data_IF_400566635663
#
_entry.id   IF_400566635663
#
_cell.length_a   1.000
_cell.length_b   1.000
_cell.length_c   1.000
_cell.angle_alpha   90.00
_cell.angle_beta   90.00
_cell.angle_gamma   90.00
#
_symmetry.space_group_name_H-M   'P 1'
#
loop_
_entity.id
_entity.type
_entity.pdbx_description
1 polymer ?
#
# COMPACT_ATOMS: atom_id res chain seq x y z
N UNK A 1 -0.13 55.25 0.75
CA UNK A 1 -0.29 53.80 1.23
C UNK A 1 0.26 52.47 0.75
N UNK A 2 1.42 52.03 1.32
CA UNK A 2 2.37 51.27 0.34
C UNK A 2 1.36 49.71 0.95
N UNK A 3 0.89 49.13 0.56
CA UNK A 3 0.24 47.47 0.57
C UNK A 3 0.99 46.33 0.92
N UNK A 4 1.33 46.28 2.47
CA UNK A 4 2.39 44.92 2.10
C UNK A 4 1.38 43.83 1.72
N UNK A 5 1.58 42.97 1.06
CA UNK A 5 1.34 41.83 0.29
C UNK A 5 2.01 40.57 1.13
N UNK A 6 1.00 40.28 2.27
CA UNK A 6 2.04 39.25 3.14
C UNK A 6 2.10 37.94 1.99
N UNK A 7 3.77 36.96 2.25
CA UNK A 7 3.21 36.04 1.53
C UNK A 7 2.76 35.11 1.83
N UNK A 8 1.69 34.53 1.35
CA UNK A 8 0.96 32.91 2.17
C UNK A 8 2.09 32.13 1.50
N UNK A 9 2.84 31.53 2.67
CA UNK A 9 3.61 30.76 2.35
C UNK A 9 3.15 29.16 2.07
N UNK A 10 3.54 28.76 0.56
CA UNK A 10 3.44 27.49 0.33
C UNK A 10 3.68 26.44 1.21
N UNK A 11 2.95 25.77 1.96
CA UNK A 11 3.11 24.77 2.74
C UNK A 11 3.86 23.83 2.09
N UNK A 12 4.82 23.41 1.47
CA UNK A 12 5.36 21.93 1.19
C UNK A 12 4.83 20.70 1.71
N UNK A 13 4.30 20.17 1.64
CA UNK A 13 3.60 18.67 2.38
C UNK A 13 4.57 17.75 1.75
N UNK A 14 5.69 17.82 2.88
CA UNK A 14 6.25 16.71 3.07
C UNK A 14 5.77 15.42 3.06
N UNK A 15 4.81 14.66 2.68
CA UNK A 15 4.65 13.56 2.96
C UNK A 15 6.15 12.50 3.03
N UNK A 16 6.02 12.36 4.17
CA UNK A 16 7.36 11.87 4.77
C UNK A 16 6.26 10.50 4.96
N UNK A 17 6.30 9.41 3.24
CA UNK A 17 6.06 8.13 3.42
C UNK A 17 5.72 7.51 4.52
N UNK A 18 5.99 7.56 6.08
CA UNK A 18 5.30 6.84 6.85
C UNK A 18 4.42 6.20 6.95
N UNK A 19 3.53 5.80 5.97
CA UNK A 19 2.32 4.89 6.27
C UNK A 19 1.95 4.10 6.94
N UNK A 20 1.60 4.53 8.42
CA UNK A 20 1.80 3.87 9.30
C UNK A 20 -0.06 3.58 9.62
N UNK A 21 -0.62 3.93 8.37
CA UNK A 21 -2.32 3.72 8.05
C UNK A 21 -2.74 2.14 7.41
N UNK A 22 -2.75 1.25 8.40
CA UNK A 22 -3.39 0.08 7.95
C UNK A 22 -4.85 0.41 6.99
N UNK A 23 -4.55 0.83 5.91
CA UNK A 23 -6.06 0.75 4.98
C UNK A 23 -6.62 -0.60 5.23
N UNK A 24 -7.79 -0.74 5.74
CA UNK A 24 -8.28 -1.92 6.36
C UNK A 24 -8.87 -2.04 4.21
N UNK A 25 -8.19 -2.66 3.37
CA UNK A 25 -8.96 -2.80 2.20
C UNK A 25 -9.89 -3.88 3.19
N UNK A 26 -11.25 -4.15 2.08
CA UNK A 26 -11.87 -5.40 2.03
C UNK A 26 -11.54 -6.38 1.56
N UNK A 27 -10.56 -7.51 2.37
CA UNK A 27 -9.95 -8.83 1.63
C UNK A 27 -11.41 -9.22 1.29
N UNK A 28 -11.43 -9.57 0.09
CA UNK A 28 -12.30 -10.56 -1.02
C UNK A 28 -11.37 -11.88 -0.40
N UNK A 29 -12.75 -12.69 -0.24
CA UNK A 29 -12.33 -13.82 0.59
C UNK A 29 -10.96 -15.03 -0.84
N UNK A 30 -9.76 -15.05 0.40
CA UNK A 30 -9.07 -16.56 0.35
C UNK A 30 -8.81 -16.59 1.51
N UNK A 31 -9.21 -18.07 1.84
CA UNK A 31 -8.71 -18.31 2.76
C UNK A 31 -7.60 -18.72 3.38
N UNK A 32 -6.58 -18.07 4.02
CA UNK A 32 -5.20 -18.05 4.13
C UNK A 32 -5.25 -17.32 5.64
N UNK A 33 -4.81 -18.17 6.58
CA UNK A 33 -4.20 -18.30 8.45
C UNK A 33 -3.91 -16.68 8.26
N UNK A 34 -4.95 -15.88 8.73
CA UNK A 34 -4.52 -14.27 9.04
C UNK A 34 -3.88 -14.58 10.75
N UNK A 35 -2.68 -15.06 10.76
CA UNK A 35 -1.98 -14.72 12.05
C UNK A 35 -2.08 -13.38 12.95
N UNK A 36 -3.27 -13.43 13.85
CA UNK A 36 -3.32 -11.80 14.50
C UNK A 36 -2.13 -11.44 15.29
N UNK A 37 -1.58 -10.51 15.08
CA UNK A 37 -0.37 -10.56 15.73
C UNK A 37 -1.00 -9.65 16.97
N UNK A 38 -1.31 -10.11 17.77
CA UNK A 38 -1.60 -9.82 19.38
C UNK A 38 -0.21 -8.38 19.06
N UNK A 39 -0.96 -6.92 19.41
CA UNK A 39 0.24 -5.96 19.68
C UNK A 39 0.39 -5.67 21.33
N UNK A 40 1.54 -6.25 21.82
CA UNK A 40 2.04 -5.73 23.05
C UNK A 40 2.23 -4.74 23.29
N UNK A 41 1.63 -4.15 23.90
CA UNK A 41 1.92 -2.66 24.42
C UNK A 41 3.87 -2.12 24.88
N UNK A 42 4.19 -2.22 23.95
CA UNK A 42 5.77 -1.53 24.36
C UNK A 42 5.74 -0.88 25.63
N UNK A 43 5.85 -0.69 26.69
CA UNK A 43 6.27 0.08 27.72
C UNK A 43 7.49 1.07 27.64
N UNK A 44 7.66 2.25 26.61
CA UNK A 44 8.66 3.25 26.84
C UNK A 44 8.94 3.55 27.61
N UNK A 45 10.24 4.06 28.04
CA UNK A 45 11.00 4.57 29.08
C UNK A 45 10.71 6.21 28.32
N UNK A 46 10.24 6.81 28.89
CA UNK A 46 9.92 8.55 28.93
C UNK A 46 11.07 8.89 29.79
N UNK A 47 12.53 9.47 28.95
CA UNK A 47 13.23 10.54 29.50
C UNK A 47 13.19 11.88 29.76
N UNK A 48 12.57 12.56 28.99
CA UNK A 48 11.90 14.00 29.45
C UNK A 48 10.68 14.25 29.09
N UNK A 49 9.85 14.79 30.41
CA UNK A 49 8.72 15.61 29.95
C UNK A 49 8.79 16.86 29.50
N UNK A 50 8.32 17.33 29.07
CA UNK A 50 7.71 18.84 28.79
C UNK A 50 6.46 19.40 29.73
N UNK A 51 6.70 20.65 30.49
CA UNK A 51 5.57 20.75 31.24
C UNK A 51 4.89 21.90 30.49
N UNK A 52 3.56 21.80 30.58
CA UNK A 52 2.81 22.79 30.21
C UNK A 52 2.00 23.87 31.19
N UNK A 53 2.78 24.98 30.85
CA UNK A 53 2.55 25.83 32.32
C UNK A 53 1.22 27.12 31.91
N UNK A 54 0.83 26.81 30.91
CA UNK A 54 -0.77 27.45 30.21
C UNK A 54 -1.28 26.52 29.76
N UNK A 55 -2.78 26.71 30.59
CA UNK A 55 -3.83 25.84 29.84
C UNK A 55 -4.27 25.81 28.27
N UNK A 56 -4.04 27.17 28.23
CA UNK A 56 -4.52 27.84 26.58
C UNK A 56 -3.52 27.64 25.66
N UNK A 57 -3.61 27.43 24.48
CA UNK A 57 -3.07 27.21 23.49
C UNK A 57 -3.66 27.98 21.72
N UNK A 58 -3.98 29.47 22.73
CA UNK A 58 -5.02 29.64 20.93
C UNK A 58 -4.61 29.67 19.51
N UNK A 59 -2.96 29.86 19.39
CA UNK A 59 -2.63 29.95 17.86
C UNK A 59 -3.43 28.29 17.55
N UNK A 60 -2.80 27.36 18.36
CA UNK A 60 -2.87 25.83 18.28
C UNK A 60 -4.31 25.28 17.95
N UNK A 61 -5.38 26.06 18.94
CA UNK A 61 -6.80 25.82 18.87
C UNK A 61 -7.26 26.71 17.23
N UNK A 62 -6.84 27.08 17.10
CA UNK A 62 -7.52 28.40 15.66
C UNK A 62 -7.08 27.23 14.87
N UNK A 63 -6.15 26.86 14.55
CA UNK A 63 -5.28 25.51 13.06
C UNK A 63 -6.31 24.52 13.70
N UNK A 64 -6.62 24.15 14.83
CA UNK A 64 -7.62 22.80 15.02
C UNK A 64 -8.94 23.58 14.02
N UNK A 65 -9.62 24.26 14.86
CA UNK A 65 -10.43 24.87 13.90
C UNK A 65 -10.86 25.19 12.23
N UNK A 66 -9.78 25.90 12.16
CA UNK A 66 -9.24 25.60 10.51
C UNK A 66 -9.72 24.31 9.67
N UNK A 67 -9.13 23.29 10.97
CA UNK A 67 -9.13 22.05 9.90
C UNK A 67 -10.01 21.61 9.35
N UNK A 68 -11.30 21.50 11.22
CA UNK A 68 -12.76 21.04 10.94
C UNK A 68 -13.50 22.08 10.03
N UNK A 69 -12.75 23.08 9.53
CA UNK A 69 -13.60 23.84 8.24
C UNK A 69 -13.37 23.49 7.19
N UNK A 70 -12.25 22.56 6.87
CA UNK A 70 -11.59 22.25 5.71
C UNK A 70 -12.55 21.58 4.68
N UNK A 71 -12.85 21.29 3.25
CA UNK A 71 -13.66 20.62 2.38
C UNK A 71 -13.36 19.13 2.63
N UNK A 72 -11.60 19.25 2.44
CA UNK A 72 -11.12 17.70 3.26
C UNK A 72 -11.60 16.91 4.20
N UNK A 73 -11.92 17.54 5.51
CA UNK A 73 -12.31 17.21 6.32
C UNK A 73 -13.38 16.77 6.54
N UNK A 74 -14.37 17.80 6.13
CA UNK A 74 -15.94 17.62 5.94
C UNK A 74 -16.39 16.68 4.81
N UNK A 75 -15.73 16.16 3.75
CA UNK A 75 -16.50 15.49 2.90
C UNK A 75 -15.56 13.84 3.89
N UNK A 76 -14.91 14.00 4.46
CA UNK A 76 -14.40 12.55 5.55
C UNK A 76 -13.06 11.96 4.65
N UNK A 77 -12.08 12.54 3.77
CA UNK A 77 -11.01 12.13 2.71
C UNK A 77 -10.55 11.79 4.05
N UNK A 78 -10.14 12.35 5.20
CA UNK A 78 -8.82 11.66 6.37
C UNK A 78 -10.23 10.86 7.62
N UNK A 79 -11.25 10.08 6.76
CA UNK A 79 -11.67 9.30 7.53
C UNK A 79 -12.99 9.89 8.36
N UNK A 80 -14.20 9.31 9.42
CA UNK A 80 -15.01 9.75 10.44
C UNK A 80 -14.42 11.25 11.06
N UNK A 81 -15.22 12.41 10.52
CA UNK A 81 -14.84 13.54 10.85
C UNK A 81 -15.41 13.64 13.41
N UNK A 82 -14.55 13.18 13.68
CA UNK A 82 -14.69 13.22 15.29
C UNK A 82 -13.30 14.79 15.64
N UNK A 83 -13.53 14.71 16.50
CA UNK A 83 -12.63 16.02 17.21
C UNK A 83 -11.08 15.46 17.67
N UNK A 84 -10.83 13.75 17.64
CA UNK A 84 -9.65 13.02 18.17
C UNK A 84 -9.10 13.17 16.58
N UNK A 85 -9.93 12.75 15.12
CA UNK A 85 -9.24 13.30 13.93
C UNK A 85 -8.60 14.53 13.70
N UNK A 86 -9.39 16.23 13.92
CA UNK A 86 -9.03 16.81 14.16
C UNK A 86 -7.92 16.89 14.73
N UNK A 87 -7.86 16.90 16.37
CA UNK A 87 -6.69 16.52 17.03
C UNK A 87 -5.76 16.29 16.35
N UNK A 88 -5.69 15.02 16.00
CA UNK A 88 -4.61 14.47 15.46
C UNK A 88 -4.08 15.19 14.01
N UNK A 89 -4.65 15.38 13.21
CA UNK A 89 -4.12 16.44 12.05
C UNK A 89 -3.56 17.50 12.89
N UNK A 90 -4.36 18.43 14.22
CA UNK A 90 -3.49 19.65 14.21
C UNK A 90 -2.02 18.87 14.88
N UNK A 91 -1.68 17.87 15.58
CA UNK A 91 -0.43 17.16 15.89
C UNK A 91 0.57 17.18 14.68
N UNK A 92 -0.19 16.88 13.35
CA UNK A 92 0.42 16.67 12.16
C UNK A 92 0.88 18.21 11.54
N UNK A 93 0.39 19.08 12.08
CA UNK A 93 0.22 20.09 11.26
C UNK A 93 1.48 21.34 12.33
N UNK A 94 1.48 20.87 13.80
CA UNK A 94 1.68 21.99 14.32
C UNK A 94 2.69 21.36 15.28
N UNK A 95 2.80 20.50 16.27
CA UNK A 95 3.74 19.60 17.15
C UNK A 95 4.91 18.98 16.17
N UNK A 96 4.38 18.21 15.15
CA UNK A 96 5.03 17.67 14.15
C UNK A 96 6.22 18.43 13.50
N UNK A 97 5.90 19.28 12.74
CA UNK A 97 6.82 20.40 11.83
C UNK A 97 7.66 20.90 12.82
N UNK A 98 7.23 21.45 14.04
CA UNK A 98 8.39 22.39 14.65
C UNK A 98 8.80 21.48 15.72
N UNK A 99 8.80 20.07 16.15
CA UNK A 99 9.59 19.28 16.52
C UNK A 99 10.33 18.76 16.03
N UNK A 100 10.83 18.53 14.39
CA UNK A 100 11.32 18.01 12.98
C UNK A 100 12.07 19.36 13.22
N UNK A 101 11.69 20.65 13.16
CA UNK A 101 12.58 21.73 12.91
C UNK A 101 13.77 22.29 14.10
N UNK A 102 13.02 21.53 15.37
CA UNK A 102 13.96 21.83 16.65
C UNK A 102 15.14 20.26 16.82
N UNK A 103 14.38 19.50 15.85
CA UNK A 103 15.81 18.25 15.71
C UNK A 103 16.50 18.90 14.61
N UNK A 104 16.44 19.06 13.75
CA UNK A 104 17.22 19.56 12.67
C UNK A 104 18.54 20.32 13.06
N UNK A 105 17.65 21.68 13.65
CA UNK A 105 18.61 22.48 13.95
C UNK A 105 19.65 22.61 15.19
N UNK A 106 19.33 21.22 16.22
CA UNK A 106 20.22 20.97 17.08
C UNK A 106 20.97 19.58 16.71
N UNK A 107 20.42 19.00 15.81
CA UNK A 107 21.16 17.67 15.51
C UNK A 107 21.36 17.73 14.01
N UNK A 108 21.56 18.63 13.29
CA UNK A 108 22.68 18.99 11.80
C UNK A 108 21.88 19.13 10.91
N UNK A 109 20.63 19.66 10.95
CA UNK A 109 19.41 19.22 9.68
C UNK A 109 18.95 18.04 8.96
N UNK A 110 18.00 17.65 7.96
CA UNK A 110 17.14 17.10 7.55
C UNK A 110 17.68 15.32 7.97
N UNK A 111 18.78 14.90 7.64
CA UNK A 111 19.21 13.86 7.97
C UNK A 111 19.96 13.66 9.38
N UNK A 112 20.28 14.60 9.87
CA UNK A 112 21.22 14.74 11.15
C UNK A 112 20.96 13.74 12.49
N UNK A 113 19.40 14.19 12.66
CA UNK A 113 18.74 13.08 13.91
C UNK A 113 18.61 11.50 13.36
N UNK A 114 18.50 11.13 11.55
CA UNK A 114 17.90 9.70 11.77
C UNK A 114 19.27 9.25 12.33
N UNK A 115 20.59 9.44 12.36
CA UNK A 115 21.39 8.34 13.43
C UNK A 115 21.64 8.58 14.40
N UNK A 116 20.80 9.29 15.27
CA UNK A 116 20.71 9.53 16.53
C UNK A 116 19.58 8.57 17.42
N UNK A 117 18.57 8.63 16.58
CA UNK A 117 16.90 8.24 17.32
C UNK A 117 16.16 8.01 15.84
N UNK A 118 15.27 8.02 16.42
CA UNK A 118 13.57 7.57 15.38
C UNK A 118 12.65 8.75 15.86
N UNK A 119 11.36 9.03 15.08
CA UNK A 119 10.43 9.86 14.92
C UNK A 119 9.10 8.99 14.39
N UNK A 120 7.75 9.47 14.92
CA UNK A 120 6.56 8.77 14.67
C UNK A 120 5.67 9.66 14.76
N UNK A 121 4.25 9.61 14.41
CA UNK A 121 3.26 10.30 14.97
C UNK A 121 2.71 8.81 15.64
N UNK A 122 2.06 8.78 16.64
CA UNK A 122 1.26 8.31 17.60
C UNK A 122 -0.08 7.83 16.76
N UNK A 123 -1.01 6.86 17.65
CA UNK A 123 -1.93 6.40 16.63
C UNK A 123 -2.96 6.75 17.55
N UNK A 124 -4.22 6.80 17.75
CA UNK A 124 -5.70 7.22 18.27
C UNK A 124 -5.60 6.91 19.94
N UNK A 125 -5.05 6.09 20.42
CA UNK A 125 -4.57 5.18 21.42
C UNK A 125 -3.73 5.90 22.03
N UNK A 126 -2.94 6.76 21.75
CA UNK A 126 -1.02 7.48 21.77
C UNK A 126 -1.04 8.31 21.28
N UNK A 127 -1.93 9.20 21.50
CA UNK A 127 -1.42 10.31 20.43
C UNK A 127 -0.29 11.63 20.65
N UNK A 128 -0.21 11.88 19.17
CA UNK A 128 1.28 12.71 19.60
C UNK A 128 2.42 12.49 18.01
N UNK A 129 3.26 13.75 18.76
CA UNK A 129 4.25 13.28 18.30
C UNK A 129 5.51 12.74 19.13
N UNK A 130 6.38 11.16 18.24
CA UNK A 130 7.21 10.76 19.33
C UNK A 130 8.22 10.71 18.95
N UNK A 131 9.44 11.04 19.29
CA UNK A 131 10.47 11.20 19.20
C UNK A 131 11.77 10.17 20.26
N UNK A 132 12.45 9.25 20.06
CA UNK A 132 12.95 8.32 20.55
C UNK A 132 14.40 8.66 20.33
N UNK A 133 15.32 8.81 21.33
CA UNK A 133 17.16 9.11 21.29
C UNK A 133 17.41 7.65 21.70
N UNK A 134 18.49 7.40 21.02
CA UNK A 134 19.19 6.10 21.38
C UNK A 134 20.00 6.47 22.26
N UNK A 135 21.28 7.09 21.80
CA UNK A 135 22.15 7.78 23.05
C UNK A 135 22.28 9.47 23.13
N UNK A 136 20.93 9.49 24.42
CA UNK A 136 20.52 10.99 25.28
C UNK A 136 22.20 11.83 25.23
N UNK A 137 22.12 12.53 24.75
CA UNK A 137 23.70 13.84 25.35
C UNK A 137 23.53 14.86 25.35
N UNK A 138 24.25 16.08 25.67
CA UNK A 138 24.38 17.32 25.93
C UNK A 138 22.78 17.89 24.91
N UNK A 139 22.76 17.61 23.51
CA UNK A 139 21.76 18.15 22.80
C UNK A 139 20.35 18.03 22.96
N UNK A 140 20.01 16.75 23.78
CA UNK A 140 18.90 16.60 24.09
C UNK A 140 18.69 17.97 25.37
N UNK A 141 19.48 18.39 26.40
CA UNK A 141 19.18 19.90 26.81
C UNK A 141 18.59 20.90 26.06
N UNK A 142 18.92 20.86 25.34
CA UNK A 142 18.69 21.86 23.98
C UNK A 142 18.04 21.83 22.89
N UNK A 143 17.88 20.53 22.19
CA UNK A 143 16.82 20.03 22.18
C UNK A 143 15.21 20.53 23.32
N UNK A 144 15.20 20.03 24.39
CA UNK A 144 13.91 20.05 25.40
C UNK A 144 13.67 21.74 25.26
N UNK A 145 14.73 22.28 25.91
CA UNK A 145 14.81 24.03 25.95
C UNK A 145 14.05 24.77 24.60
N UNK A 146 14.21 23.90 23.22
CA UNK A 146 13.43 24.70 22.42
C UNK A 146 12.15 24.59 21.87
N UNK A 147 11.79 22.47 22.33
CA UNK A 147 10.35 22.60 22.78
C UNK A 147 9.95 23.21 23.89
N UNK A 148 10.50 23.36 25.17
CA UNK A 148 9.88 24.28 26.24
C UNK A 148 9.41 25.25 25.86
N UNK A 149 10.34 26.25 25.33
CA UNK A 149 10.23 27.97 25.00
C UNK A 149 8.73 28.00 23.81
N UNK A 150 8.31 26.92 23.25
CA UNK A 150 7.23 26.73 22.28
C UNK A 150 5.97 26.52 23.10
N UNK A 151 6.05 25.65 23.75
CA UNK A 151 5.34 25.20 25.18
C UNK A 151 4.57 26.11 26.10
N UNK A 152 6.06 27.13 26.21
CA UNK A 152 5.59 28.42 27.47
C UNK A 152 4.98 29.52 26.59
N UNK A 153 5.33 29.63 25.55
CA UNK A 153 4.30 30.25 24.44
C UNK A 153 2.87 30.14 24.23
N UNK A 154 2.88 28.73 24.42
CA UNK A 154 1.48 28.25 23.83
C UNK A 154 0.94 28.01 22.37
N UNK A 155 2.21 28.14 22.23
CA UNK A 155 2.50 27.19 20.19
C UNK A 155 2.01 26.16 20.40
N UNK A 156 2.36 25.28 20.97
CA UNK A 156 2.25 23.55 20.38
C UNK A 156 1.96 23.16 22.11
N UNK A 157 1.23 22.05 22.65
CA UNK A 157 0.96 21.40 23.36
C UNK A 157 1.88 20.21 24.42
N UNK A 158 2.24 20.47 25.14
CA UNK A 158 3.36 19.77 25.76
C UNK A 158 2.53 17.64 25.62
N UNK A 159 1.68 18.04 26.14
CA UNK A 159 0.67 16.04 26.07
C UNK A 159 0.96 15.69 24.58
N UNK A 160 1.56 16.06 23.60
CA UNK A 160 1.68 15.69 22.46
C UNK A 160 2.95 15.44 21.85
N UNK A 161 3.81 15.80 22.92
CA UNK A 161 5.65 15.75 22.73
C UNK A 161 6.11 14.81 23.36
N UNK A 162 6.69 13.59 23.05
CA UNK A 162 7.00 12.80 23.87
C UNK A 162 8.24 12.29 23.33
N UNK A 163 9.08 12.26 24.59
CA UNK A 163 10.65 11.91 24.53
C UNK A 163 10.94 11.11 25.49
N UNK A 164 11.47 9.71 24.72
CA UNK A 164 11.74 8.36 24.73
C UNK A 164 13.27 7.70 24.65
N UNK A 165 13.43 6.57 25.69
CA UNK A 165 14.58 6.34 25.18
C UNK A 165 14.15 5.27 24.17
N UNK A 166 15.29 5.25 22.91
CA UNK A 166 15.27 4.15 21.67
C UNK A 166 16.44 3.32 21.86
N UNK A 167 16.32 1.95 21.45
CA UNK A 167 17.05 1.00 21.10
C UNK A 167 17.50 1.10 19.90
N UNK A 168 16.98 1.53 18.90
CA UNK A 168 17.76 1.55 17.10
C UNK A 168 17.28 3.33 17.01
N UNK A 169 18.14 3.75 15.94
CA UNK A 169 17.67 4.63 14.92
C UNK A 169 17.47 4.65 13.62
N UNK A 170 16.67 5.29 12.71
CA UNK A 170 16.36 4.96 11.87
C UNK A 170 17.52 4.88 10.87
N UNK A 171 18.77 4.85 11.38
CA UNK A 171 19.58 4.86 9.81
C UNK A 171 20.58 3.36 10.15
N UNK A 172 19.78 2.95 11.47
CA UNK A 172 20.36 1.73 11.44
C UNK A 172 19.08 0.64 11.16
N UNK A 173 17.65 1.05 11.57
CA UNK A 173 16.68 0.59 11.11
C UNK A 173 16.84 0.25 9.27
N UNK A 174 17.08 1.68 8.20
CA UNK A 174 17.39 0.98 6.91
C UNK A 174 18.33 0.25 6.55
N UNK A 175 19.43 0.43 7.25
CA UNK A 175 20.76 -0.73 7.24
C UNK A 175 20.07 -1.86 7.09
N UNK A 176 19.45 -2.48 8.22
CA UNK A 176 19.50 -3.76 8.40
C UNK A 176 18.11 -3.96 7.60
N UNK A 177 16.81 -2.76 6.85
CA UNK A 177 16.07 -3.48 6.23
C UNK A 177 17.32 -3.20 4.49
N UNK A 178 17.42 -2.87 4.48
CA UNK A 178 18.53 -2.97 3.49
C UNK A 178 19.44 -4.32 3.35
N UNK A 179 20.25 -5.03 4.37
CA UNK A 179 20.67 -6.38 4.52
C UNK A 179 19.75 -7.07 4.04
N UNK A 180 18.51 -7.26 5.17
CA UNK A 180 17.55 -8.60 4.83
C UNK A 180 16.68 -8.44 3.19
N UNK A 181 16.54 -7.35 2.71
CA UNK A 181 16.38 -6.80 1.22
C UNK A 181 17.31 -7.79 0.52
N UNK A 182 18.69 -7.38 0.66
CA UNK A 182 19.43 -8.10 -0.15
C UNK A 182 19.60 -9.17 -0.03
N UNK A 183 19.22 -10.28 1.15
CA UNK A 183 19.35 -11.50 0.99
C UNK A 183 18.09 -12.10 0.31
N UNK A 184 16.88 -11.34 0.96
CA UNK A 184 15.42 -11.70 0.11
C UNK A 184 15.54 -11.78 -1.83
N UNK A 185 15.98 -10.38 -2.06
CA UNK A 185 16.24 -10.53 -3.33
C UNK A 185 16.93 -11.55 -3.94
N UNK A 186 18.06 -12.17 -3.55
CA UNK A 186 19.07 -13.22 -4.03
C UNK A 186 17.74 -14.47 -4.70
N UNK A 187 16.93 -14.52 -2.98
CA UNK A 187 15.91 -16.06 -2.91
C UNK A 187 14.95 -15.72 -4.29
N UNK A 188 15.00 -14.43 -4.10
CA UNK A 188 13.77 -13.66 -5.97
C UNK A 188 14.41 -14.31 -7.19
N UNK A 189 15.92 -13.97 -6.98
CA UNK A 189 16.84 -14.27 -8.40
C UNK A 189 17.07 -15.98 -8.92
N UNK A 190 16.78 -16.74 -7.89
CA UNK A 190 17.44 -18.13 -7.18
C UNK A 190 15.64 -18.56 -8.01
N UNK A 191 14.67 -18.21 -7.71
CA UNK A 191 13.57 -18.46 -8.03
C UNK A 191 13.17 -19.06 -9.35
N UNK A 192 12.55 -20.27 -10.07
CA UNK A 192 12.35 -20.57 -11.21
C UNK A 192 11.73 -19.90 -12.08
N UNK A 193 10.89 -18.74 -12.02
CA UNK A 193 10.33 -18.00 -12.58
C UNK A 193 10.38 -16.41 -11.57
N UNK A 194 11.89 -15.46 -11.63
CA UNK A 194 11.35 -14.34 -10.98
C UNK A 194 10.29 -13.41 -11.29
N UNK A 195 10.17 -13.59 -12.45
CA UNK A 195 8.64 -12.56 -12.66
C UNK A 195 7.47 -12.81 -12.41
N UNK A 196 7.14 -13.75 -12.07
CA UNK A 196 5.83 -14.30 -10.87
C UNK A 196 6.11 -14.08 -9.55
N UNK A 197 7.32 -13.73 -8.51
CA UNK A 197 7.21 -13.25 -7.16
C UNK A 197 6.96 -12.18 -7.04
N UNK A 198 6.68 -11.75 -5.85
CA UNK A 198 6.69 -10.40 -5.01
C UNK A 198 7.32 -10.19 -3.75
N UNK A 199 7.49 -9.65 -3.15
CA UNK A 199 8.08 -9.59 -2.03
C UNK A 199 7.82 -7.63 -0.84
N UNK A 200 7.59 -7.48 -0.18
CA UNK A 200 8.14 -6.34 0.92
C UNK A 200 9.18 -6.64 2.04
N UNK A 201 10.00 -5.70 2.26
CA UNK A 201 10.82 -5.69 3.21
C UNK A 201 10.44 -4.26 3.91
N UNK A 202 10.24 -4.37 5.60
CA UNK A 202 10.54 -3.63 6.19
C UNK A 202 10.76 -3.57 7.87
N UNK A 203 11.17 -3.23 8.31
CA UNK A 203 11.56 -2.87 9.59
C UNK A 203 10.77 -1.78 10.94
N UNK A 204 10.36 -2.53 11.31
CA UNK A 204 8.77 -1.92 12.74
C UNK A 204 9.64 -1.08 13.50
N UNK A 205 9.64 0.20 13.19
CA UNK A 205 9.95 1.12 13.28
C UNK A 205 9.87 1.26 14.95
N UNK A 206 8.99 0.71 15.62
CA UNK A 206 9.15 0.48 17.42
C UNK A 206 9.71 -0.54 18.07
N UNK A 207 9.68 -1.82 17.22
CA UNK A 207 10.17 -2.73 17.97
C UNK A 207 11.76 -3.26 17.53
N UNK A 208 12.03 -2.72 16.29
CA UNK A 208 12.98 -3.08 15.21
C UNK A 208 12.63 -4.72 14.62
N UNK A 209 11.49 -5.35 14.57
CA UNK A 209 10.83 -6.68 14.15
C UNK A 209 11.21 -6.34 12.63
N UNK A 210 11.50 -7.20 12.05
CA UNK A 210 11.79 -7.49 10.25
C UNK A 210 10.32 -8.24 10.17
N UNK A 211 9.68 -7.16 9.17
CA UNK A 211 8.66 -7.77 8.41
C UNK A 211 8.74 -7.97 6.95
N UNK A 212 8.44 -9.47 6.52
CA UNK A 212 8.74 -10.02 5.44
C UNK A 212 7.23 -10.40 4.51
N UNK A 213 6.53 -9.32 3.84
CA UNK A 213 5.69 -10.33 2.94
C UNK A 213 5.71 -10.74 1.78
N UNK A 214 5.41 -11.61 1.49
CA UNK A 214 6.12 -12.51 0.31
C UNK A 214 4.85 -13.19 -0.05
N UNK A 215 5.31 -13.88 -1.98
CA UNK A 215 4.35 -14.77 -1.54
C UNK A 215 5.10 -15.92 -2.33
N UNK A 216 6.24 -16.51 -2.22
CA UNK A 216 7.36 -17.39 -2.83
C UNK A 216 8.22 -17.75 -1.90
N UNK A 217 8.89 -17.47 -0.82
CA UNK A 217 9.24 -18.16 0.20
C UNK A 217 8.88 -19.36 0.49
N UNK A 218 10.38 -20.28 0.81
CA UNK A 218 9.91 -21.90 1.12
C UNK A 218 10.38 -21.81 2.85
N UNK A 219 9.91 -22.73 3.27
CA UNK A 219 10.05 -22.94 4.76
C UNK A 219 11.28 -22.86 5.27
N UNK A 220 12.38 -23.55 4.29
CA UNK A 220 13.94 -23.87 4.52
C UNK A 220 14.45 -22.34 4.21
N UNK A 221 13.83 -21.59 3.22
CA UNK A 221 14.29 -20.31 3.15
C UNK A 221 13.98 -18.98 4.10
N UNK A 222 12.81 -19.60 4.52
CA UNK A 222 12.19 -18.48 5.61
C UNK A 222 13.17 -18.80 7.20
N UNK A 223 13.42 -20.11 7.50
CA UNK A 223 14.37 -20.46 8.47
C UNK A 223 15.73 -20.09 8.29
N UNK A 224 16.06 -20.04 6.92
CA UNK A 224 17.33 -19.73 6.66
C UNK A 224 17.38 -17.98 7.24
N UNK A 225 16.24 -16.99 6.93
CA UNK A 225 16.41 -16.01 7.38
C UNK A 225 16.76 -15.88 8.61
N UNK A 226 16.00 -16.48 9.32
CA UNK A 226 15.28 -16.30 11.51
C UNK A 226 17.30 -16.85 11.74
N UNK A 227 17.74 -18.13 10.67
CA UNK A 227 19.26 -18.09 11.56
C UNK A 227 19.81 -16.68 11.31
N UNK A 228 19.80 -16.18 10.12
CA UNK A 228 20.94 -15.16 9.83
C UNK A 228 20.65 -13.80 10.25
N UNK A 229 19.27 -13.58 10.58
CA UNK A 229 19.37 -12.55 11.73
C UNK A 229 18.82 -12.77 13.06
N UNK A 230 19.43 -13.99 14.10
CA UNK A 230 18.83 -14.37 15.17
C UNK A 230 18.69 -13.28 16.30
N UNK A 231 19.12 -12.33 15.72
CA UNK A 231 18.91 -11.10 17.23
C UNK A 231 17.53 -10.30 16.64
N UNK A 232 17.33 -10.29 15.90
CA UNK A 232 15.56 -10.03 15.19
C UNK A 232 14.81 -10.88 15.37
N UNK A 233 13.42 -10.41 15.46
CA UNK A 233 12.38 -11.34 15.36
C UNK A 233 12.09 -10.91 13.80
N UNK A 234 11.57 -11.66 13.09
CA UNK A 234 10.92 -11.91 11.61
C UNK A 234 9.93 -12.23 11.88
N UNK A 235 8.44 -11.70 11.33
CA UNK A 235 7.16 -12.00 11.01
C UNK A 235 7.42 -12.21 9.15
N UNK A 236 6.48 -13.04 9.30
CA UNK A 236 6.05 -13.53 7.44
C UNK A 236 4.96 -13.50 7.07
N UNK A 237 4.29 -13.00 6.34
CA UNK A 237 3.18 -12.72 5.79
C UNK A 237 3.21 -12.95 4.52
N UNK A 238 2.29 -13.86 4.00
CA UNK A 238 1.91 -14.37 2.27
C UNK A 238 0.86 -13.18 2.19
N UNK A 239 1.71 -12.49 0.54
CA UNK A 239 0.75 -11.54 -0.07
C UNK A 239 -0.17 -12.48 -0.93
N UNK A 240 -1.07 -12.40 -1.22
CA UNK A 240 -2.15 -12.89 -2.13
C UNK A 240 -1.70 -14.49 -2.21
N UNK A 241 -1.91 -14.81 -3.74
CA UNK A 241 -1.39 -16.13 -3.77
C UNK A 241 -0.25 -17.01 -3.89
N UNK A 242 0.42 -17.55 -3.62
CA UNK A 242 1.97 -18.51 -3.53
C UNK A 242 2.48 -18.46 -5.22
N UNK A 243 3.52 -18.07 -5.17
CA UNK A 243 3.78 -18.30 -6.61
C UNK A 243 4.01 -19.78 -7.05
N UNK A 244 3.92 -20.37 -8.11
CA UNK A 244 3.78 -22.08 -8.22
C UNK A 244 5.06 -22.40 -8.00
N UNK A 245 5.21 -23.30 -7.83
CA UNK A 245 6.79 -24.22 -7.81
C UNK A 245 7.24 -24.55 -9.22
N UNK A 246 8.31 -24.88 -9.33
CA UNK A 246 8.83 -25.54 -10.48
C UNK A 246 8.25 -26.77 -11.17
N UNK A 247 7.77 -26.90 -12.44
CA UNK A 247 6.93 -27.69 -12.75
C UNK A 247 5.09 -27.62 -12.40
N UNK A 248 4.52 -26.73 -11.84
CA UNK A 248 3.38 -26.28 -11.45
C UNK A 248 2.48 -25.29 -12.41
N UNK A 249 1.42 -25.30 -12.61
CA UNK A 249 0.75 -24.59 -13.67
C UNK A 249 0.54 -23.27 -13.00
N UNK A 250 0.97 -22.13 -13.92
CA UNK A 250 0.56 -21.08 -13.34
C UNK A 250 -0.88 -20.50 -14.31
N UNK A 251 -1.25 -21.01 -14.90
CA UNK A 251 -2.32 -21.34 -15.29
C UNK A 251 -3.37 -22.47 -15.38
N UNK A 252 -4.53 -22.14 -14.87
CA UNK A 252 -5.73 -22.96 -14.23
C UNK A 252 -6.64 -23.38 -15.22
N UNK A 253 -7.08 -24.45 -16.15
CA UNK A 253 -7.76 -24.37 -17.02
C UNK A 253 -8.99 -24.59 -16.37
N UNK A 254 -10.32 -24.70 -16.54
CA UNK A 254 -11.85 -25.26 -16.03
C UNK A 254 -11.63 -26.70 -16.26
N UNK A 255 -12.56 -27.55 -15.54
CA UNK A 255 -12.41 -28.87 -15.82
C UNK A 255 -13.32 -28.86 -16.61
N UNK A 256 -14.19 -27.94 -17.33
CA UNK A 256 -15.25 -28.11 -18.25
C UNK A 256 -15.20 -26.97 -19.43
N UNK A 257 -14.52 -27.36 -20.62
CA UNK A 257 -14.26 -26.03 -21.64
C UNK A 257 -15.46 -24.86 -21.69
N UNK A 258 -16.78 -25.43 -21.44
CA UNK A 258 -17.98 -24.39 -21.83
C UNK A 258 -18.95 -24.49 -20.60
N UNK A 259 -19.83 -23.70 -20.80
CA UNK A 259 -20.71 -23.11 -19.73
C UNK A 259 -22.03 -22.96 -20.74
N UNK A 260 -23.40 -23.07 -20.28
CA UNK A 260 -24.62 -22.30 -20.31
C UNK A 260 -24.93 -20.94 -19.98
N UNK A 261 -24.38 -20.83 -19.09
CA UNK A 261 -24.87 -19.93 -17.75
C UNK A 261 -23.36 -18.76 -17.78
N UNK A 262 -23.50 -17.57 -18.07
CA UNK A 262 -22.73 -16.92 -18.30
C UNK A 262 -21.83 -16.19 -16.85
N UNK A 263 -20.57 -16.21 -16.64
CA UNK A 263 -19.96 -15.46 -15.78
C UNK A 263 -20.02 -14.33 -15.18
N UNK A 264 -20.81 -13.93 -13.88
CA UNK A 264 -20.63 -12.35 -13.58
C UNK A 264 -19.35 -11.95 -12.91
N UNK A 265 -18.11 -12.95 -12.49
CA UNK A 265 -16.97 -12.91 -12.14
C UNK A 265 -15.82 -12.69 -13.40
N UNK A 266 -14.57 -12.30 -12.76
CA UNK A 266 -13.42 -12.25 -13.65
C UNK A 266 -13.54 -11.17 -15.13
N UNK A 267 -12.65 -10.99 -15.57
CA UNK A 267 -12.33 -10.06 -17.05
C UNK A 267 -12.15 -10.97 -18.05
N UNK A 268 -12.11 -10.07 -19.15
CA UNK A 268 -12.57 -10.39 -20.75
C UNK A 268 -10.58 -10.06 -21.00
N UNK A 269 -9.69 -11.42 -21.34
CA UNK A 269 -8.81 -10.93 -21.99
C UNK A 269 -8.75 -10.01 -23.49
N UNK A 270 -8.26 -8.52 -23.27
CA UNK A 270 -8.63 -8.28 -24.93
C UNK A 270 -7.21 -8.17 -25.79
N UNK A 271 -5.67 -8.52 -25.21
CA UNK A 271 -5.02 -8.58 -25.74
C UNK A 271 -3.55 -9.57 -25.08
N UNK A 272 -3.16 -10.13 -26.29
CA UNK A 272 -2.28 -11.12 -25.67
C UNK A 272 -0.87 -10.67 -26.15
N UNK A 273 -0.10 -10.37 -25.35
CA UNK A 273 1.95 -10.20 -25.60
C UNK A 273 2.39 -11.45 -25.57
N UNK A 274 4.01 -11.46 -25.44
CA UNK A 274 4.79 -12.35 -25.61
C UNK A 274 5.07 -12.83 -24.06
N UNK A 275 4.90 -11.80 -23.17
CA UNK A 275 5.51 -11.78 -22.06
C UNK A 275 4.17 -11.16 -20.86
N UNK A 276 3.01 -10.69 -21.45
CA UNK A 276 2.31 -9.53 -21.03
C UNK A 276 1.02 -9.86 -21.30
N UNK A 277 -0.60 -9.62 -20.55
CA UNK A 277 -1.59 -9.52 -21.16
C UNK A 277 -2.54 -8.60 -21.16
N UNK A 278 -3.49 -8.27 -21.61
CA UNK A 278 -4.74 -6.73 -21.50
C UNK A 278 -5.63 -7.41 -20.98
N UNK A 279 -6.08 -7.14 -19.87
CA UNK A 279 -7.30 -7.49 -19.57
C UNK A 279 -8.35 -6.41 -18.66
N UNK A 280 -9.67 -6.09 -18.96
CA UNK A 280 -10.51 -5.50 -18.42
C UNK A 280 -9.72 -3.72 -18.83
N UNK A 281 -9.12 -3.11 -17.65
CA UNK A 281 -8.21 -1.46 -17.91
C UNK A 281 -6.98 -1.84 -17.51
N UNK A 282 -6.47 -3.04 -17.21
CA UNK A 282 -5.33 -3.33 -16.76
C UNK A 282 -4.32 -4.14 -17.56
N UNK A 283 -3.05 -3.93 -17.74
CA UNK A 283 -1.91 -4.85 -18.72
C UNK A 283 -1.21 -5.53 -17.28
N UNK A 284 -1.27 -6.94 -17.64
CA UNK A 284 -0.88 -7.91 -16.65
C UNK A 284 0.94 -8.12 -16.97
N UNK A 285 2.20 -8.53 -16.39
CA UNK A 285 3.41 -9.03 -16.56
C UNK A 285 3.24 -10.49 -16.40
N UNK A 286 2.95 -11.62 -17.13
CA UNK A 286 3.01 -13.01 -17.48
C UNK A 286 3.83 -13.65 -18.32
N UNK A 287 4.95 -14.56 -17.86
CA UNK A 287 6.05 -15.01 -18.16
C UNK A 287 5.27 -16.14 -19.43
N UNK A 288 5.44 -15.96 -20.76
CA UNK A 288 4.88 -16.62 -21.80
C UNK A 288 3.48 -16.59 -22.19
N UNK A 289 2.64 -15.46 -21.47
CA UNK A 289 1.32 -15.44 -21.98
C UNK A 289 0.95 -15.35 -23.37
N UNK A 290 1.75 -15.21 -24.12
CA UNK A 290 0.68 -15.38 -25.70
C UNK A 290 1.00 -16.83 -25.66
N UNK A 291 1.80 -17.92 -25.17
CA UNK A 291 1.92 -19.38 -25.00
C UNK A 291 0.54 -19.99 -24.75
N UNK A 292 0.06 -19.24 -23.47
CA UNK A 292 -0.82 -19.91 -22.66
C UNK A 292 -1.83 -19.22 -22.63
N UNK A 293 -2.26 -17.57 -22.91
CA UNK A 293 -3.43 -17.40 -23.06
C UNK A 293 -3.85 -17.00 -24.29
N UNK A 294 -5.22 -16.72 -24.79
CA UNK A 294 -5.87 -16.05 -25.91
C UNK A 294 -6.67 -14.86 -25.67
N UNK A 295 -6.82 -14.40 -26.19
CA UNK A 295 -7.87 -13.25 -26.43
C UNK A 295 -9.33 -13.85 -26.83
N UNK A 296 -9.87 -12.89 -26.08
CA UNK A 296 -11.40 -13.81 -25.47
C UNK A 296 -11.68 -14.22 -24.14
N UNK A 297 -10.82 -15.19 -23.72
CA UNK A 297 -10.78 -15.74 -21.94
C UNK A 297 -11.29 -14.98 -21.71
N UNK A 298 -12.13 -15.09 -20.37
CA UNK A 298 -12.78 -14.85 -19.32
C UNK A 298 -11.78 -15.63 -17.96
N UNK A 299 -10.81 -14.66 -17.04
CA UNK A 299 -9.97 -15.03 -16.45
C UNK A 299 -10.05 -14.51 -15.29
N UNK A 300 -9.73 -14.97 -13.83
CA UNK A 300 -9.10 -14.78 -12.87
C UNK A 300 -7.91 -14.64 -13.00
N UNK A 301 -7.24 -13.09 -12.47
CA UNK A 301 -5.77 -13.05 -12.13
C UNK A 301 -5.45 -12.56 -10.41
N UNK A 302 -4.71 -13.47 -10.04
CA UNK A 302 -4.33 -13.37 -8.79
C UNK A 302 -2.86 -12.76 -9.16
N UNK A 303 -2.58 -11.43 -8.16
CA UNK A 303 -1.47 -10.52 -8.14
C UNK A 303 -0.41 -10.61 -7.74
N UNK A 304 0.28 -9.66 -7.61
CA UNK A 304 1.40 -9.62 -6.72
C UNK A 304 2.21 -8.72 -6.73
N UNK A 305 2.73 -7.92 -5.87
CA UNK A 305 3.50 -6.46 -5.49
C UNK A 305 2.38 -4.95 -5.34
N UNK A 306 3.28 -4.10 -6.45
CA UNK A 306 1.66 -2.78 -5.88
C UNK A 306 1.62 -3.14 -7.78
N UNK A 307 0.01 -2.14 -8.20
CA UNK A 307 -0.44 -2.31 -8.62
C UNK A 307 -0.48 -0.79 -9.14
N UNK A 308 0.55 -0.37 -10.19
CA UNK A 308 0.23 0.74 -10.93
C UNK A 308 -0.75 1.83 -11.06
N UNK A 309 -1.09 2.93 -10.48
CA UNK A 309 -2.44 3.64 -10.62
C UNK A 309 -1.93 4.61 -12.07
N UNK A 310 -2.32 4.05 -13.17
CA UNK A 310 -2.06 4.35 -14.95
C UNK A 310 -3.35 4.10 -15.28
N UNK A 311 -3.60 4.86 -16.47
CA UNK A 311 -4.66 4.61 -17.43
C UNK A 311 -4.01 3.90 -18.51
N UNK A 312 -3.75 2.76 -19.20
CA UNK A 312 -4.55 1.07 -18.34
C UNK A 312 -3.52 1.16 -17.14
N UNK A 313 -4.10 0.34 -16.73
CA UNK A 313 -3.31 0.40 -14.57
C UNK A 313 -2.09 -0.85 -15.21
N UNK A 314 -1.33 -0.74 -14.14
CA UNK A 314 0.00 -2.05 -14.89
C UNK A 314 -0.07 -2.78 -13.57
N UNK A 315 -0.06 -4.06 -13.54
CA UNK A 315 0.37 -4.90 -12.40
C UNK A 315 1.50 -6.23 -12.93
N UNK A 316 1.12 -7.50 -12.31
CA UNK A 316 1.65 -8.60 -12.45
C UNK A 316 0.89 -9.89 -11.83
N UNK A 317 0.79 -10.83 -12.72
CA UNK A 317 -0.09 -12.06 -12.72
C UNK A 317 1.01 -13.01 -12.10
N UNK A 318 0.33 -13.51 -10.88
CA UNK A 318 1.00 -15.04 -10.88
C UNK A 318 0.59 -16.15 -10.86
N UNK A 319 -1.25 -16.44 -10.54
CA UNK A 319 -1.66 -17.44 -11.52
C UNK A 319 -2.92 -16.81 -12.17
N UNK A 320 -3.31 -17.34 -13.46
CA UNK A 320 -4.47 -16.74 -13.90
C UNK A 320 -5.43 -18.59 -14.35
N UNK A 321 -6.63 -18.14 -13.43
CA UNK A 321 -7.32 -19.36 -13.80
C UNK A 321 -8.27 -18.94 -15.31
N UNK A 322 -8.62 -19.78 -15.60
CA UNK A 322 -9.41 -19.82 -17.41
C UNK A 322 -10.77 -20.12 -16.91
N UNK A 323 -11.67 -19.46 -17.02
CA UNK A 323 -13.72 -19.75 -16.44
C UNK A 323 -13.84 -20.32 -17.89
N UNK A 324 -14.74 -21.37 -17.55
CA UNK A 324 -15.32 -21.77 -19.08
C UNK A 324 -15.93 -21.06 -19.60
N UNK A 325 -16.06 -21.17 -21.06
CA UNK A 325 -15.90 -20.66 -21.90
C UNK A 325 -17.38 -20.16 -22.07
N UNK A 326 -18.57 -19.31 -22.01
CA UNK A 326 -19.75 -18.78 -22.17
C UNK A 326 -20.74 -19.27 -23.96
N UNK A 327 -21.01 -20.39 -24.20
CA UNK A 327 -21.95 -20.55 -24.96
C UNK A 327 -23.04 -21.12 -24.87
N UNK A 328 -24.29 -20.03 -24.91
CA UNK A 328 -25.71 -20.42 -24.79
C UNK A 328 -26.37 -21.36 -25.58
N UNK A 329 -27.21 -21.77 -25.32
CA UNK A 329 -27.87 -22.69 -25.81
C UNK A 329 -28.44 -22.27 -27.36
N UNK A 330 -27.92 -23.22 -28.66
CA UNK A 330 -28.54 -23.06 -29.80
C UNK A 330 -27.10 -21.45 -30.58
N UNK A 331 -26.21 -21.47 -29.99
CA UNK A 331 -25.23 -20.35 -30.79
C UNK A 331 -23.90 -21.15 -30.93
N UNK A 332 -23.70 -20.81 -32.23
CA UNK A 332 -22.54 -21.67 -32.70
C UNK A 332 -21.20 -21.03 -32.16
N UNK A 333 -21.05 -19.53 -31.99
CA UNK A 333 -19.37 -19.01 -31.02
C UNK A 333 -19.78 -19.20 -30.13
N UNK A 334 -18.56 -18.76 -29.43
CA UNK A 334 -18.48 -18.60 -27.77
C UNK A 334 -18.01 -17.17 -27.28
N UNK A 335 -18.45 -16.83 -26.31
CA UNK A 335 -18.19 -15.37 -25.64
C UNK A 335 -16.78 -15.10 -25.97
N UNK A 336 -15.40 -16.07 -26.02
CA UNK A 336 -14.09 -15.93 -26.44
C UNK A 336 -14.02 -15.63 -27.17
N UNK A 337 -14.92 -16.48 -28.25
CA UNK A 337 -14.88 -15.99 -29.71
C UNK A 337 -15.46 -14.68 -30.07
N UNK A 338 -16.63 -14.18 -29.82
CA UNK A 338 -16.82 -12.88 -30.10
C UNK A 338 -16.46 -11.67 -29.56
N UNK A 339 -15.94 -11.83 -28.78
CA UNK A 339 -14.70 -11.13 -27.93
C UNK A 339 -13.36 -10.64 -28.57
N UNK A 340 -12.86 -12.03 -29.35
CA UNK A 340 -11.62 -12.36 -30.27
C UNK A 340 -11.89 -10.90 -31.22
N UNK A 341 -12.91 -11.21 -31.92
CA UNK A 341 -13.54 -10.62 -32.95
C UNK A 341 -14.00 -9.04 -32.60
N UNK A 342 -14.66 -8.68 -31.19
CA UNK A 342 -14.84 -7.42 -30.83
C UNK A 342 -13.10 -6.64 -30.59
N UNK A 343 -12.89 -7.44 -29.75
CA UNK A 343 -11.00 -6.78 -29.58
C UNK A 343 -10.18 -6.43 -30.62
N UNK A 344 -10.41 -7.24 -32.02
CA UNK A 344 -10.00 -6.76 -33.42
C UNK A 344 -10.21 -5.45 -34.43
N UNK A 345 -11.51 -5.22 -33.63
CA UNK A 345 -12.24 -4.06 -34.60
C UNK A 345 -11.77 -2.97 -33.45
N UNK A 346 -10.66 -3.03 -32.05
CA UNK A 346 -10.61 -2.23 -31.51
C UNK A 346 -12.01 -1.33 -30.34
N UNK A 347 -12.51 -2.46 -30.40
CA UNK A 347 -13.64 -1.45 -29.56
C UNK A 347 -13.08 -1.31 -27.99
N UNK A 348 -13.93 -0.50 -26.91
CA UNK A 348 -13.42 -0.23 -25.82
C UNK A 348 -13.25 -1.17 -25.04
N UNK A 349 -13.19 -1.21 -23.41
CA UNK A 349 -13.63 -2.05 -22.21
C UNK A 349 -15.11 -2.39 -22.85
N UNK A 350 -14.98 -3.79 -22.77
CA UNK A 350 -16.01 -4.14 -22.75
C UNK A 350 -17.06 -4.04 -21.49
N UNK A 351 -18.50 -3.98 -21.57
CA UNK A 351 -19.17 -3.91 -20.45
C UNK A 351 -20.11 -4.69 -20.22
N UNK A 352 -20.31 -5.59 -21.71
CA UNK A 352 -21.96 -6.77 -21.65
C UNK A 352 -21.67 -7.36 -22.74
N UNK A 353 -21.61 -8.26 -22.67
CA UNK A 353 -21.98 -9.21 -23.70
C UNK A 353 -23.19 -9.97 -23.98
N UNK A 354 -24.05 -9.78 -24.87
CA UNK A 354 -25.76 -10.82 -24.97
C UNK A 354 -25.22 -11.37 -25.99
N UNK A 355 -26.39 -12.52 -25.85
CA UNK A 355 -26.44 -13.40 -27.18
C UNK A 355 -28.28 -12.83 -27.46
N UNK A 356 -28.63 -12.87 -28.88
CA UNK A 356 -30.04 -12.74 -29.28
C UNK A 356 -30.35 -14.02 -30.27
N UNK A 357 -31.11 -14.61 -29.07
CA UNK A 357 -31.46 -16.28 -29.92
C UNK A 357 -32.52 -15.86 -30.95
N UNK A 358 -33.20 -14.87 -31.21
CA UNK A 358 -33.93 -14.56 -32.05
C UNK A 358 -33.54 -14.30 -33.37
N UNK A 359 -32.78 -13.64 -33.13
CA UNK A 359 -31.71 -13.20 -34.31
C UNK A 359 -30.46 -13.63 -34.75
N UNK A 360 -30.00 -14.56 -34.09
CA UNK A 360 -28.78 -15.41 -34.21
C UNK A 360 -27.63 -14.39 -33.81
N UNK A 361 -27.65 -13.97 -32.86
CA UNK A 361 -26.67 -12.43 -33.05
C UNK A 361 -26.16 -12.42 -31.98
N UNK A 362 -24.90 -12.25 -31.58
CA UNK A 362 -24.32 -11.30 -30.32
C UNK A 362 -24.24 -9.77 -30.76
N UNK A 363 -24.35 -9.39 -29.07
CA UNK A 363 -24.21 -7.57 -28.82
C UNK A 363 -23.19 -7.66 -28.02
N UNK A 364 -22.21 -7.10 -28.51
CA UNK A 364 -21.11 -6.32 -27.66
C UNK A 364 -20.83 -4.85 -27.25
N UNK A 365 -20.98 -4.27 -26.27
CA UNK A 365 -21.47 -2.68 -25.69
C UNK A 365 -20.20 -2.66 -24.61
N UNK A 366 -19.66 -1.46 -25.04
CA UNK A 366 -18.30 -0.59 -24.31
C UNK A 366 -19.17 0.69 -24.49
N UNK A 367 -18.46 1.44 -23.03
CA UNK A 367 -18.16 2.37 -22.98
C UNK A 367 -18.49 3.67 -23.88
N UNK A 368 -18.30 3.33 -25.30
CA UNK A 368 -18.34 4.03 -26.21
C UNK A 368 -19.06 3.74 -27.39
N UNK A 369 -18.93 2.42 -27.74
CA UNK A 369 -19.41 1.59 -28.73
C UNK A 369 -20.28 0.42 -28.90
N UNK A 370 -21.19 -0.15 -29.42
CA UNK A 370 -21.73 -1.16 -29.33
C UNK A 370 -21.64 -1.75 -30.68
N UNK A 371 -21.32 -3.66 -30.91
CA UNK A 371 -20.93 -3.71 -31.98
C UNK A 371 -21.91 -5.08 -31.69
N UNK A 372 -22.28 -5.49 -33.04
CA UNK A 372 -22.91 -6.32 -33.75
C UNK A 372 -22.56 -7.52 -34.07
N UNK A 373 -22.22 -8.73 -33.77
CA UNK A 373 -21.87 -9.82 -34.65
C UNK A 373 -22.50 -11.03 -34.57
N UNK A 374 -22.89 -11.00 -36.31
CA UNK A 374 -23.87 -12.23 -36.43
C UNK A 374 -22.71 -13.75 -36.29
N UNK A 375 -23.90 -14.59 -35.72
CA UNK A 375 -23.56 -16.24 -35.07
C UNK A 375 -23.13 -16.79 -36.23
N UNK A 376 -22.75 -16.72 -37.58
CA UNK A 376 -22.91 -17.62 -38.77
C UNK A 376 -21.59 -18.12 -39.43
#
# INVERSE_FOLDING_TARGET
MKKYITPIGIAVLFIVTGCGTAVKEPVTNGEGSGSEVQKKEIEREIIVELKQPKIETPERDKVKAEIKERPEFKDGIYGKQTDELAENLTVQQIEGPIAITALEEVYGGQNGFQKEGIIFYGTDENPGFWIGIKNPDERLDELVKILQAKVDSGVISAKYIHIFKSDFTHEEQRALMDQVNREVKKMVEEFHNPNAVGYSVSVDTLTGNIEIDHNFLTEKQIEHLKESFDRHKIVFSIQGKMAPDEGEPDVIYPEKEFTTTQHSEGELILGVEKDRFFTGSMYYDFTDAKKKLKTGQRVLVSTTGMIMESFPGQGRAVVVEILPDYKPDGANLTESQVVAIAAQNKIGVIEKIEFNQDEDEWIVSSNKDTVTIGDK
#
